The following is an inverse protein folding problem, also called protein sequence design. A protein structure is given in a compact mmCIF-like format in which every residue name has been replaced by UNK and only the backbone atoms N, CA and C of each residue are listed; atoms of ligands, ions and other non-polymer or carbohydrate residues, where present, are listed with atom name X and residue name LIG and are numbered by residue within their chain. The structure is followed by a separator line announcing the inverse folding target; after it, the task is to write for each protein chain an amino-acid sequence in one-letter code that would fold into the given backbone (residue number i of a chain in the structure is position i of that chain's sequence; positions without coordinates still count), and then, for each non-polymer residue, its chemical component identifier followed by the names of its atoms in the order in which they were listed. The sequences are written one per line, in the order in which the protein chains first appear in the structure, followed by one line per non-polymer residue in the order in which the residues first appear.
data_IF_941292193346
#
_entry.id   IF_941292193346
#
_cell.length_a   1.000
_cell.length_b   1.000
_cell.length_c   1.000
_cell.angle_alpha   90.00
_cell.angle_beta   90.00
_cell.angle_gamma   90.00
#
_symmetry.space_group_name_H-M   'P 1'
#
loop_
_entity.id
_entity.type
_entity.pdbx_description
1 polymer ?
#
# COMPACT_ATOMS: atom_id res chain seq x y z
N UNK A 1 -12.18 37.12 -14.76
CA UNK A 1 -12.45 35.44 -14.51
C UNK A 1 -11.49 34.85 -15.93
N UNK A 2 -10.36 34.21 -15.55
CA UNK A 2 -9.73 33.03 -16.77
C UNK A 2 -8.43 32.30 -16.13
N UNK A 3 -8.48 31.10 -15.39
CA UNK A 3 -8.27 30.62 -14.30
C UNK A 3 -8.30 29.36 -14.11
N UNK A 4 -8.85 28.08 -14.93
CA UNK A 4 -9.01 27.01 -14.56
C UNK A 4 -9.16 26.21 -15.90
N UNK A 5 -8.83 26.03 -16.97
CA UNK A 5 -8.95 25.34 -18.29
C UNK A 5 -7.62 24.60 -18.64
N UNK A 6 -6.78 23.90 -18.24
CA UNK A 6 -5.40 23.46 -18.06
C UNK A 6 -4.68 22.68 -17.23
N UNK A 7 -4.84 22.38 -16.17
CA UNK A 7 -4.34 21.48 -15.13
C UNK A 7 -3.95 19.76 -15.08
N UNK A 8 -5.22 19.53 -16.23
CA UNK A 8 -5.62 18.26 -16.92
C UNK A 8 -4.89 17.72 -17.62
N UNK A 9 -4.13 18.45 -18.58
CA UNK A 9 -3.20 17.88 -19.79
C UNK A 9 -1.84 17.88 -19.64
N UNK A 10 -1.04 17.99 -18.06
CA UNK A 10 0.26 17.65 -17.97
C UNK A 10 0.76 15.97 -17.43
N UNK A 11 1.43 15.68 -18.45
CA UNK A 11 2.12 14.23 -18.34
C UNK A 11 2.37 14.30 -16.60
N UNK A 12 2.96 12.63 -16.23
CA UNK A 12 3.77 12.72 -14.46
C UNK A 12 4.72 13.18 -14.90
N UNK A 13 5.07 14.48 -14.21
CA UNK A 13 6.24 15.03 -14.08
C UNK A 13 7.87 14.25 -13.76
N UNK A 14 8.65 14.48 -14.49
CA UNK A 14 10.03 13.96 -14.00
C UNK A 14 10.41 13.90 -12.65
N UNK A 15 9.86 15.00 -11.50
CA UNK A 15 9.98 14.85 -10.31
C UNK A 15 9.35 13.60 -9.22
N UNK A 16 8.22 13.23 -9.90
CA UNK A 16 7.69 12.02 -9.60
C UNK A 16 8.23 10.93 -9.68
N UNK A 17 8.73 10.81 -10.96
CA UNK A 17 9.09 9.41 -11.34
C UNK A 17 10.68 9.32 -10.98
N UNK A 18 11.39 10.43 -10.67
CA UNK A 18 12.84 9.97 -9.89
C UNK A 18 12.20 9.88 -8.19
N UNK A 19 11.43 10.52 -7.59
CA UNK A 19 10.62 10.12 -6.07
C UNK A 19 10.30 8.78 -5.97
N UNK A 20 10.01 8.23 -7.18
CA UNK A 20 9.45 6.66 -7.39
C UNK A 20 10.44 5.85 -7.53
N UNK A 21 11.78 6.40 -8.34
CA UNK A 21 12.90 5.64 -8.56
C UNK A 21 13.50 5.56 -7.47
N UNK A 22 13.70 6.31 -6.86
CA UNK A 22 14.51 7.13 -5.11
C UNK A 22 13.73 6.02 -4.22
N UNK A 23 12.61 5.54 -4.49
CA UNK A 23 11.82 4.97 -3.88
C UNK A 23 12.04 3.45 -3.89
N UNK A 24 11.98 3.02 -5.14
CA UNK A 24 12.35 1.74 -5.46
C UNK A 24 13.67 1.01 -4.56
N UNK A 25 14.64 1.78 -5.43
CA UNK A 25 15.80 1.66 -4.62
C UNK A 25 16.23 1.89 -3.22
N UNK A 26 15.64 2.88 -2.87
CA UNK A 26 15.96 2.73 -1.29
C UNK A 26 15.32 1.17 -0.47
N UNK A 27 14.43 0.75 -0.92
CA UNK A 27 13.51 -0.72 -0.39
C UNK A 27 15.07 -1.33 0.34
N UNK A 28 15.42 -2.10 -1.37
CA UNK A 28 15.94 -2.68 -1.23
C UNK A 28 17.52 -2.62 -0.86
N UNK A 29 18.23 -1.34 -0.62
CA UNK A 29 19.54 -0.68 -0.38
C UNK A 29 19.79 -1.06 0.91
N UNK A 30 18.04 -0.19 2.24
CA UNK A 30 18.23 -0.60 3.41
C UNK A 30 18.28 -1.85 3.79
N UNK A 31 17.26 -2.80 3.13
CA UNK A 31 17.59 -4.35 3.32
C UNK A 31 18.81 -4.93 3.62
N UNK A 32 19.11 -4.50 2.41
CA UNK A 32 20.95 -5.05 2.24
C UNK A 32 22.34 -4.65 3.01
N UNK A 33 21.88 -3.22 3.36
CA UNK A 33 22.31 -2.47 4.12
C UNK A 33 22.82 -3.23 5.79
N UNK A 34 20.97 -3.42 6.17
CA UNK A 34 21.20 -3.61 7.54
C UNK A 34 21.96 -5.41 7.69
N UNK A 35 21.22 -5.82 6.71
CA UNK A 35 21.89 -7.42 6.57
C UNK A 35 23.55 -7.67 6.73
N UNK A 36 24.03 -6.51 6.02
CA UNK A 36 26.04 -6.28 5.62
C UNK A 36 26.10 -7.11 4.65
N UNK A 37 24.77 -8.24 3.88
CA UNK A 37 25.41 -9.25 2.96
C UNK A 37 24.35 -9.47 1.82
N UNK A 38 24.95 -9.52 0.81
CA UNK A 38 24.21 -9.54 -0.97
C UNK A 38 23.66 -10.82 -0.39
N UNK A 39 23.91 -12.13 0.38
CA UNK A 39 23.93 -13.37 0.43
C UNK A 39 22.76 -13.95 0.74
N UNK A 40 21.39 -13.15 0.60
CA UNK A 40 20.06 -13.64 1.03
C UNK A 40 19.24 -14.01 0.14
N UNK A 41 18.90 -14.97 -0.46
CA UNK A 41 18.14 -15.21 -0.80
C UNK A 41 16.67 -15.19 -0.39
N UNK A 42 16.09 -14.98 0.38
CA UNK A 42 14.87 -14.76 0.66
C UNK A 42 14.62 -13.13 0.50
N UNK A 43 15.28 -12.32 0.48
CA UNK A 43 15.80 -11.18 0.64
C UNK A 43 16.10 -10.61 -1.24
N UNK A 44 16.22 -11.45 -1.87
CA UNK A 44 15.80 -11.19 -3.12
C UNK A 44 14.88 -11.69 -3.93
N UNK A 45 14.22 -13.00 -3.43
CA UNK A 45 12.83 -13.37 -3.43
C UNK A 45 11.79 -12.09 -3.46
N UNK A 46 12.04 -11.23 -1.82
CA UNK A 46 11.03 -10.72 -1.58
C UNK A 46 11.37 -9.18 -2.48
N UNK A 47 12.57 -9.05 -2.88
CA UNK A 47 12.73 -7.81 -3.64
C UNK A 47 12.02 -7.61 -5.12
N UNK A 48 12.29 -9.06 -5.98
CA UNK A 48 12.00 -9.58 -7.71
C UNK A 48 10.33 -9.53 -7.27
N UNK A 49 10.03 -9.79 -6.56
CA UNK A 49 8.53 -9.72 -5.74
C UNK A 49 7.72 -8.82 -5.75
N UNK A 50 8.28 -7.85 -4.69
CA UNK A 50 7.86 -6.31 -4.89
C UNK A 50 7.74 -5.51 -6.09
N UNK A 51 8.94 -5.84 -7.04
CA UNK A 51 9.43 -4.80 -8.11
C UNK A 51 8.35 -5.51 -8.98
N UNK A 52 7.94 -6.96 -9.44
CA UNK A 52 7.63 -7.78 -10.44
C UNK A 52 5.68 -7.07 -10.20
N UNK A 53 4.85 -7.00 -8.63
CA UNK A 53 3.53 -6.89 -8.46
C UNK A 53 3.93 -5.32 -8.60
N UNK A 54 4.64 -4.42 -8.32
CA UNK A 54 4.78 -3.07 -8.11
C UNK A 54 5.35 -2.44 -9.54
N UNK A 55 5.68 -2.89 -10.77
CA UNK A 55 5.95 -2.61 -12.24
C UNK A 55 4.40 -3.22 -12.68
N UNK A 56 4.05 -4.36 -12.64
CA UNK A 56 2.49 -5.01 -13.17
C UNK A 56 1.87 -3.95 -12.96
N UNK A 57 1.63 -3.83 -11.42
CA UNK A 57 0.55 -2.73 -11.44
C UNK A 57 0.59 -1.17 -11.92
N UNK A 58 1.60 -0.64 -12.08
CA UNK A 58 1.81 0.56 -12.88
C UNK A 58 1.61 0.48 -14.30
N UNK A 59 1.81 -0.42 -14.58
CA UNK A 59 1.57 -0.73 -16.40
C UNK A 59 -0.01 -1.01 -16.49
N UNK A 60 -0.82 -2.05 -15.85
CA UNK A 60 -1.64 -1.85 -16.39
C UNK A 60 -3.06 -0.48 -15.67
N UNK A 61 -2.50 -0.32 -14.51
CA UNK A 61 -3.08 1.03 -14.45
C UNK A 61 -2.77 2.41 -15.45
N UNK A 62 -1.63 2.28 -15.55
CA UNK A 62 -1.49 3.50 -17.00
C UNK A 62 -2.20 3.25 -17.99
N UNK A 63 -2.18 1.77 -18.20
CA UNK A 63 -3.31 1.60 -19.93
C UNK A 63 -4.79 1.73 -19.70
N UNK A 64 -5.13 1.31 -18.24
CA UNK A 64 -6.51 1.82 -17.75
C UNK A 64 -7.11 2.89 -17.56
N UNK A 65 -6.36 3.59 -16.78
CA UNK A 65 -6.66 4.78 -16.16
C UNK A 65 -5.27 5.82 -16.10
N UNK A 66 -4.44 6.11 -16.76
CA UNK A 66 -3.28 7.19 -16.33
C UNK A 66 -3.84 8.29 -15.63
N UNK A 67 -5.05 8.77 -15.85
CA UNK A 67 -5.31 10.09 -14.42
C UNK A 67 -5.23 9.69 -13.30
N UNK A 68 -5.60 8.04 -12.98
CA UNK A 68 -5.47 7.58 -11.76
C UNK A 68 -3.40 8.16 -10.96
N UNK A 69 -2.84 7.45 -11.68
CA UNK A 69 -1.32 7.87 -11.75
C UNK A 69 -1.16 8.83 -11.34
N UNK A 70 -1.26 9.61 -12.21
CA UNK A 70 -1.34 11.11 -12.44
C UNK A 70 -1.91 11.69 -10.99
N UNK A 71 -2.77 11.42 -9.99
CA UNK A 71 -3.26 12.38 -9.14
C UNK A 71 -2.55 11.65 -8.25
N UNK A 72 -2.03 10.00 -8.22
CA UNK A 72 -1.25 9.92 -6.99
C UNK A 72 0.57 10.25 -6.51
N UNK A 73 0.90 10.71 -8.33
CA UNK A 73 2.22 10.93 -8.12
C UNK A 73 2.22 12.89 -8.02
N UNK A 74 0.72 13.53 -7.80
CA UNK A 74 0.56 14.84 -7.55
C UNK A 74 0.03 15.12 -5.87
N UNK A 75 0.46 13.72 -4.86
CA UNK A 75 -0.31 13.64 -3.83
C UNK A 75 0.06 14.53 -2.68
N UNK A 76 1.13 15.20 -2.96
CA UNK A 76 1.64 16.41 -2.13
C UNK A 76 1.45 17.69 -2.32
N UNK A 77 0.90 17.66 -3.54
CA UNK A 77 -0.17 19.04 -4.01
C UNK A 77 -1.44 18.93 -4.19
N UNK A 78 -1.61 17.79 -3.43
CA UNK A 78 -3.48 17.51 -3.16
C UNK A 78 -4.10 18.12 -2.29
N UNK A 79 -4.98 18.80 -2.76
CA UNK A 79 -5.94 19.72 -2.15
C UNK A 79 -6.78 18.92 -1.48
N UNK A 80 -7.20 19.61 -0.30
CA UNK A 80 -8.62 18.84 0.60
C UNK A 80 -8.07 17.74 1.16
N UNK A 81 -6.35 17.41 1.24
CA UNK A 81 -6.20 16.17 2.20
C UNK A 81 -6.18 16.42 3.96
N UNK A 82 -7.19 14.94 4.18
CA UNK A 82 -7.37 15.28 5.29
C UNK A 82 -6.36 15.52 6.61
N UNK A 83 -6.01 16.06 7.68
CA UNK A 83 -4.73 16.19 8.17
C UNK A 83 -4.21 15.33 9.24
N UNK A 84 -5.34 14.26 9.59
CA UNK A 84 -4.62 13.10 10.40
C UNK A 84 -3.97 12.31 9.25
N UNK A 85 -4.83 12.41 7.92
CA UNK A 85 -3.68 11.51 7.03
C UNK A 85 -2.31 11.66 6.39
N UNK A 86 -2.06 13.05 6.62
CA UNK A 86 -0.54 13.05 6.33
C UNK A 86 0.18 12.31 7.36
N UNK A 87 0.28 12.53 8.62
CA UNK A 87 0.99 12.31 9.81
C UNK A 87 0.97 10.33 9.61
N UNK A 88 -0.24 9.80 9.31
CA UNK A 88 -0.47 8.55 9.28
C UNK A 88 0.42 7.85 7.74
N UNK A 89 0.26 8.57 6.65
CA UNK A 89 0.78 8.43 5.99
C UNK A 89 2.31 7.92 5.69
N UNK A 90 3.19 9.29 6.03
CA UNK A 90 4.42 9.19 6.72
C UNK A 90 4.91 8.26 7.22
N UNK A 91 4.13 7.62 8.33
CA UNK A 91 4.87 7.00 9.04
C UNK A 91 4.56 5.51 8.67
N UNK A 92 3.01 5.07 8.08
CA UNK A 92 2.57 4.00 7.59
C UNK A 92 3.34 3.62 6.18
N UNK A 93 3.44 4.24 5.30
CA UNK A 93 4.02 4.43 4.00
C UNK A 93 5.50 4.68 3.62
N UNK A 94 6.02 5.17 4.56
CA UNK A 94 7.49 5.56 4.16
C UNK A 94 8.27 4.83 5.48
N UNK A 95 7.83 5.97 6.60
CA UNK A 95 9.17 5.57 7.79
C UNK A 95 8.75 3.66 8.36
N UNK A 96 7.77 3.52 8.23
CA UNK A 96 7.39 1.73 8.81
C UNK A 96 8.16 1.21 7.51
N UNK A 97 7.67 0.82 6.33
CA UNK A 97 8.65 -0.24 5.98
C UNK A 97 10.41 0.13 5.80
N UNK A 98 10.27 1.08 6.04
CA UNK A 98 12.10 0.92 6.25
C UNK A 98 12.46 0.31 7.23
N UNK A 99 11.56 0.98 8.48
CA UNK A 99 11.67 0.07 10.12
C UNK A 99 11.81 -1.47 9.55
N UNK A 100 10.86 -1.25 9.39
CA UNK A 100 10.65 -3.30 9.07
C UNK A 100 11.80 -4.03 8.50
N UNK A 101 12.13 -3.40 7.26
CA UNK A 101 13.27 -3.81 6.61
C UNK A 101 14.54 -3.45 7.20
N UNK A 102 15.06 -2.80 7.79
CA UNK A 102 15.95 -2.26 8.95
C UNK A 102 16.31 -3.75 9.33
N UNK A 103 15.29 -3.68 10.69
CA UNK A 103 15.13 -4.75 11.82
C UNK A 103 14.96 -6.00 11.16
N UNK A 104 14.27 -5.85 9.89
CA UNK A 104 14.90 -7.73 9.04
C UNK A 104 16.30 -7.86 8.73
N UNK A 105 16.63 -6.96 8.37
CA UNK A 105 18.49 -6.93 7.26
C UNK A 105 18.85 -7.00 8.99
N UNK A 106 19.07 -6.30 10.13
CA UNK A 106 19.77 -6.67 11.31
C UNK A 106 19.14 -8.10 11.90
N UNK A 107 18.27 -8.33 12.07
CA UNK A 107 17.68 -9.75 12.60
C UNK A 107 18.59 -10.78 11.50
N UNK A 108 18.68 -10.56 10.57
CA UNK A 108 19.17 -11.50 9.47
C UNK A 108 20.66 -11.60 9.70
N UNK A 109 21.12 -10.56 9.80
CA UNK A 109 22.68 -10.26 10.28
C UNK A 109 22.98 -10.90 11.56
N UNK A 110 22.50 -10.48 12.61
CA UNK A 110 22.47 -10.96 13.72
C UNK A 110 21.93 -12.32 14.57
N UNK A 111 20.86 -12.47 14.26
CA UNK A 111 20.36 -13.92 14.42
C UNK A 111 19.46 -13.95 15.82
N UNK A 112 18.76 -13.07 15.82
CA UNK A 112 17.88 -12.56 17.10
C UNK A 112 16.66 -13.31 17.11
N UNK A 113 16.28 -13.60 15.76
CA UNK A 113 15.27 -14.24 15.51
C UNK A 113 15.55 -15.93 16.15
N UNK A 114 14.58 -16.94 16.45
CA UNK A 114 15.06 -18.18 16.46
C UNK A 114 14.65 -18.89 15.13
N UNK A 115 15.42 -19.85 14.64
CA UNK A 115 15.10 -20.50 13.24
C UNK A 115 13.81 -21.11 12.67
N UNK A 116 13.15 -20.08 11.45
CA UNK A 116 11.70 -19.92 11.34
C UNK A 116 12.16 -21.49 9.88
N UNK A 117 11.29 -22.43 10.04
CA UNK A 117 11.43 -23.31 8.97
C UNK A 117 11.35 -22.59 7.71
N UNK A 118 11.67 -23.65 6.51
CA UNK A 118 11.78 -22.84 5.32
C UNK A 118 9.97 -22.91 4.23
N UNK A 119 9.38 -23.84 5.20
CA UNK A 119 8.19 -24.53 4.75
C UNK A 119 6.70 -23.17 5.02
N UNK A 120 7.47 -22.47 6.33
CA UNK A 120 6.73 -21.52 6.89
C UNK A 120 7.31 -20.09 6.11
N UNK A 121 8.27 -20.11 5.75
CA UNK A 121 8.58 -18.61 4.94
C UNK A 121 7.96 -18.96 3.24
N UNK A 122 8.12 -20.15 3.35
CA UNK A 122 7.17 -20.56 2.04
C UNK A 122 5.45 -20.04 2.23
N UNK A 123 5.38 -20.86 3.07
CA UNK A 123 3.77 -19.98 3.56
C UNK A 123 3.39 -18.75 3.23
N UNK A 124 4.31 -17.88 3.80
CA UNK A 124 4.65 -16.71 4.12
C UNK A 124 4.64 -15.87 3.04
N UNK A 125 5.34 -16.14 2.43
CA UNK A 125 5.79 -15.86 0.61
C UNK A 125 4.55 -15.90 -0.18
N UNK A 126 3.30 -17.05 -0.01
CA UNK A 126 2.09 -17.07 -0.21
C UNK A 126 1.16 -16.04 0.03
N UNK A 127 1.52 -15.67 1.82
CA UNK A 127 0.40 -14.70 2.09
C UNK A 127 1.24 -13.64 0.98
N UNK A 128 2.52 -12.79 1.27
CA UNK A 128 2.81 -11.51 0.56
C UNK A 128 2.19 -11.52 -0.77
N UNK A 129 2.75 -12.55 -1.97
CA UNK A 129 1.91 -12.70 -3.41
C UNK A 129 0.33 -12.58 -2.97
N UNK A 130 -0.28 -13.05 -2.20
CA UNK A 130 -1.64 -13.03 -2.35
C UNK A 130 -2.32 -11.51 -1.35
N UNK A 131 -1.33 -11.17 -0.88
CA UNK A 131 -1.37 -9.17 -0.50
C UNK A 131 -1.29 -8.67 -1.82
N UNK A 132 -0.29 -8.15 -2.46
CA UNK A 132 -0.27 -7.88 -3.79
C UNK A 132 -0.89 -8.03 -4.95
N UNK A 133 -1.75 -8.91 -4.88
CA UNK A 133 -2.51 -9.55 -5.86
C UNK A 133 -3.86 -8.81 -5.24
N UNK A 134 -4.15 -9.04 -3.72
CA UNK A 134 -5.46 -8.58 -3.60
C UNK A 134 -5.32 -6.72 -3.76
N UNK A 135 -4.30 -6.06 -3.42
CA UNK A 135 -3.69 -4.74 -3.56
C UNK A 135 -3.93 -4.23 -4.74
N UNK A 136 -3.53 -5.10 -5.45
CA UNK A 136 -2.80 -4.79 -7.18
C UNK A 136 -4.68 -4.54 -7.74
N UNK A 137 -5.37 -5.58 -7.50
CA UNK A 137 -6.76 -5.75 -8.07
C UNK A 137 -7.58 -4.53 -7.33
N UNK A 138 -7.54 -4.45 -6.40
CA UNK A 138 -8.47 -2.86 -5.62
C UNK A 138 -7.89 -2.02 -6.68
N UNK A 139 -6.48 -1.66 -6.70
CA UNK A 139 -5.61 -0.43 -7.53
C UNK A 139 -6.40 -0.24 -8.87
N UNK A 140 -6.37 -1.53 -9.33
CA UNK A 140 -6.49 -2.09 -11.10
C UNK A 140 -8.47 -1.25 -11.37
N UNK A 141 -9.53 -2.15 -10.55
CA UNK A 141 -10.26 -1.82 -10.37
C UNK A 141 -11.16 -0.30 -9.87
N UNK A 142 -10.61 0.15 -8.95
CA UNK A 142 -11.06 1.64 -8.88
C UNK A 142 -9.98 2.69 -9.25
N UNK A 143 -10.92 3.31 -10.13
CA UNK A 143 -10.01 4.74 -10.73
C UNK A 143 -9.73 5.44 -10.10
N UNK A 144 -10.46 5.78 -8.87
CA UNK A 144 -10.94 6.85 -7.73
C UNK A 144 -9.25 6.53 -6.89
N UNK A 145 -8.21 5.27 -6.59
CA UNK A 145 -7.85 4.87 -5.67
C UNK A 145 -6.39 5.62 -5.52
N UNK A 146 -6.55 6.76 -4.78
CA UNK A 146 -5.69 8.01 -4.18
C UNK A 146 -4.81 7.41 -3.30
N UNK A 147 -3.06 8.03 -2.98
CA UNK A 147 -2.32 7.58 -1.85
C UNK A 147 -2.82 8.45 -0.64
N UNK A 148 -4.05 9.42 -0.66
CA UNK A 148 -4.27 10.29 0.21
C UNK A 148 -5.51 10.15 0.35
N UNK A 149 -6.38 10.42 2.24
CA UNK A 149 -7.42 10.17 1.71
C UNK A 149 -8.46 11.75 1.69
N UNK A 150 -8.77 11.75 0.48
CA UNK A 150 -9.63 12.66 -0.06
C UNK A 150 -10.91 12.31 -0.74
N UNK A 151 -11.82 13.18 -1.12
CA UNK A 151 -12.91 13.01 -2.20
C UNK A 151 -12.63 14.23 -3.30
N UNK A 152 -12.45 13.29 -4.75
CA UNK A 152 -12.32 13.80 -5.42
C UNK A 152 -13.69 14.39 -6.40
N UNK A 153 -13.71 15.24 -5.97
CA UNK A 153 -15.14 16.35 -6.50
C UNK A 153 -15.11 16.67 -8.25
N UNK A 154 -13.58 17.25 -8.02
CA UNK A 154 -13.04 17.41 -9.66
C UNK A 154 -13.39 16.23 -10.49
N UNK A 155 -13.11 15.07 -10.15
CA UNK A 155 -13.11 13.73 -11.22
C UNK A 155 -14.66 12.94 -11.14
N UNK A 156 -15.79 13.86 -10.49
CA UNK A 156 -16.90 13.57 -10.33
C UNK A 156 -17.02 11.79 -9.61
N UNK A 157 -16.38 11.82 -8.61
CA UNK A 157 -16.31 10.83 -7.27
C UNK A 157 -17.03 9.79 -6.95
N UNK A 158 -17.05 8.69 -7.77
CA UNK A 158 -18.26 7.96 -7.21
C UNK A 158 -17.87 6.53 -6.34
N UNK A 159 -18.80 6.03 -5.79
CA UNK A 159 -18.39 4.40 -5.13
C UNK A 159 -18.35 3.48 -6.07
N UNK A 160 -17.20 3.17 -5.77
CA UNK A 160 -16.66 1.58 -6.55
C UNK A 160 -16.90 0.60 -5.79
N UNK A 161 -18.00 -0.56 -6.14
CA UNK A 161 -18.94 -1.63 -5.77
C UNK A 161 -18.36 -2.97 -6.25
N UNK A 162 -17.01 -2.94 -7.31
CA UNK A 162 -17.17 -3.96 -8.33
C UNK A 162 -15.63 -4.51 -7.79
N UNK A 163 -15.45 -6.34 -8.35
CA UNK A 163 -13.92 -6.84 -7.80
C UNK A 163 -14.00 -6.85 -6.88
N UNK A 164 -12.93 -6.55 -6.01
CA UNK A 164 -12.59 -6.75 -4.51
C UNK A 164 -13.22 -5.78 -3.50
N UNK A 165 -13.95 -5.24 -3.99
CA UNK A 165 -14.71 -4.44 -3.33
C UNK A 165 -16.47 -4.75 -2.82
N UNK A 166 -16.93 -6.30 -4.22
CA UNK A 166 -17.94 -6.95 -3.74
C UNK A 166 -18.13 -7.32 -2.16
N UNK A 167 -16.57 -7.98 -1.79
CA UNK A 167 -16.42 -8.78 -0.44
C UNK A 167 -16.11 -7.46 0.63
N UNK A 168 -15.36 -6.61 0.62
CA UNK A 168 -14.90 -5.84 1.77
C UNK A 168 -14.64 -4.67 1.37
N UNK A 169 -14.76 -3.47 2.00
CA UNK A 169 -15.12 -1.89 1.18
C UNK A 169 -13.30 -1.33 1.29
N UNK A 170 -12.45 -2.16 1.79
CA UNK A 170 -11.26 -1.73 2.13
C UNK A 170 -9.83 -2.58 1.53
N UNK A 171 -10.45 -3.47 0.36
CA UNK A 171 -9.46 -4.36 -0.21
C UNK A 171 -7.90 -3.98 -0.24
N UNK A 172 -7.81 -3.09 -0.81
CA UNK A 172 -6.41 -1.99 -0.72
C UNK A 172 -5.96 -2.22 0.69
N UNK A 173 -6.08 -1.70 1.91
CA UNK A 173 -5.86 -2.04 3.01
C UNK A 173 -5.56 -3.44 3.71
N UNK A 174 -7.02 -4.20 3.44
CA UNK A 174 -6.46 -5.89 3.64
C UNK A 174 -5.29 -6.82 3.23
N UNK A 175 -5.30 -6.02 1.67
CA UNK A 175 -3.90 -7.17 1.02
C UNK A 175 -2.75 -6.11 1.08
N UNK A 176 -2.68 -4.68 1.63
CA UNK A 176 -1.48 -4.67 2.58
C UNK A 176 -0.98 -4.94 3.75
N UNK A 177 -1.92 -5.17 4.55
CA UNK A 177 -1.66 -5.99 5.93
C UNK A 177 -1.64 -7.19 5.82
N UNK A 178 -2.37 -8.27 5.04
CA UNK A 178 -1.90 -9.07 4.53
C UNK A 178 -0.14 -9.29 4.37
N UNK A 179 -0.11 -8.72 3.41
CA UNK A 179 1.25 -8.94 2.79
C UNK A 179 2.41 -8.31 4.01
N UNK A 180 1.92 -6.93 5.05
CA UNK A 180 2.70 -6.59 5.85
C UNK A 180 3.17 -7.66 7.19
N UNK A 181 2.03 -7.85 7.55
CA UNK A 181 2.34 -9.59 8.41
C UNK A 181 2.85 -10.74 8.24
N UNK A 182 2.97 -10.73 6.30
CA UNK A 182 3.82 -12.01 6.13
C UNK A 182 5.28 -11.95 5.39
N UNK A 183 5.39 -10.37 5.26
CA UNK A 183 6.92 -10.09 4.92
C UNK A 183 8.20 -10.52 5.98
N UNK A 184 7.57 -10.27 7.44
CA UNK A 184 8.82 -10.48 8.36
C UNK A 184 8.89 -11.88 8.47
N UNK A 185 8.04 -12.89 8.64
CA UNK A 185 8.18 -14.19 8.57
C UNK A 185 8.79 -14.76 7.18
N UNK A 186 8.26 -14.52 6.22
CA UNK A 186 8.73 -14.59 4.78
C UNK A 186 10.33 -14.63 4.82
N UNK A 187 11.13 -13.85 5.84
CA UNK A 187 12.12 -12.71 5.37
C UNK A 187 12.86 -13.30 7.04
N UNK A 188 12.23 -14.66 7.31
CA UNK A 188 12.62 -15.34 8.78
C UNK A 188 13.13 -14.17 9.85
N UNK A 189 12.14 -13.33 9.93
CA UNK A 189 12.45 -11.97 11.19
C UNK A 189 11.16 -11.92 12.02
N UNK A 190 11.23 -12.41 13.39
CA UNK A 190 10.56 -12.61 13.78
C UNK A 190 10.00 -11.04 15.10
N UNK A 191 11.05 -10.71 14.74
CA UNK A 191 11.65 -8.99 14.98
C UNK A 191 10.86 -7.71 14.60
N UNK A 192 10.98 -8.23 13.13
CA UNK A 192 10.39 -7.31 12.25
C UNK A 192 8.78 -7.08 12.27
N UNK A 193 8.27 -8.20 12.97
CA UNK A 193 6.67 -8.31 13.24
C UNK A 193 6.21 -6.85 14.55
N UNK A 194 7.33 -6.61 15.20
CA UNK A 194 6.88 -5.35 16.01
C UNK A 194 6.98 -4.16 15.36
N UNK A 195 7.67 -3.42 15.03
CA UNK A 195 7.03 -2.71 13.98
C UNK A 195 6.11 -2.57 12.79
N UNK A 196 6.43 -3.86 12.06
CA UNK A 196 4.77 -4.52 11.39
C UNK A 196 3.54 -4.46 12.08
N UNK A 197 3.14 -4.41 13.41
CA UNK A 197 2.15 -4.41 13.84
C UNK A 197 1.53 -3.23 14.30
N UNK A 198 2.94 -2.15 14.61
CA UNK A 198 2.48 -1.03 14.42
C UNK A 198 1.95 -0.29 13.34
N UNK A 199 2.60 -0.16 11.99
CA UNK A 199 2.62 -0.23 10.78
C UNK A 199 0.92 -0.66 10.17
N UNK A 200 0.45 -1.98 10.95
CA UNK A 200 -0.49 -2.62 10.59
C UNK A 200 -1.86 -1.72 11.55
N UNK A 201 -1.36 -1.27 12.85
CA UNK A 201 -2.32 -0.66 13.32
C UNK A 201 -3.06 1.04 13.30
N UNK A 202 -1.66 1.45 12.80
CA UNK A 202 -1.58 2.87 12.16
C UNK A 202 -2.74 2.87 10.68
N UNK A 203 -2.77 1.47 9.78
CA UNK A 203 -3.22 1.01 8.75
C UNK A 203 -4.94 0.64 9.34
N UNK A 204 -5.03 0.42 10.22
CA UNK A 204 -6.61 0.01 10.43
C UNK A 204 -7.16 1.52 11.10
N UNK A 205 -6.41 2.06 11.73
CA UNK A 205 -6.90 3.24 12.07
C UNK A 205 -7.15 4.46 10.82
N UNK A 206 -6.16 4.17 9.85
CA UNK A 206 -6.60 5.07 8.48
C UNK A 206 -7.39 4.34 8.06
N UNK A 207 -7.90 3.07 7.98
CA UNK A 207 -9.15 2.61 7.39
C UNK A 207 -10.70 3.00 8.27
N UNK A 208 -10.34 3.21 9.48
CA UNK A 208 -11.54 4.10 10.21
C UNK A 208 -12.02 4.80 9.76
N UNK A 209 -11.27 5.84 9.73
CA UNK A 209 -11.14 7.38 9.62
C UNK A 209 -11.44 7.05 7.90
N UNK A 210 -10.83 6.80 7.01
CA UNK A 210 -11.41 6.64 5.71
C UNK A 210 -12.45 6.41 5.64
N UNK A 211 -13.02 4.71 5.90
CA UNK A 211 -14.45 4.99 5.70
C UNK A 211 -15.46 5.41 6.52
N UNK A 212 -15.08 5.97 7.82
CA UNK A 212 -15.95 7.25 7.97
C UNK A 212 -15.98 8.72 6.77
N UNK A 213 -15.05 8.73 6.58
CA UNK A 213 -14.95 10.16 5.88
C UNK A 213 -15.94 9.64 4.65
N UNK A 214 -15.74 8.74 3.92
CA UNK A 214 -16.77 8.01 3.01
C UNK A 214 -17.87 8.23 3.07
N UNK A 215 -18.65 7.46 3.82
CA UNK A 215 -19.38 7.41 5.01
C UNK A 215 -20.22 8.99 4.89
N UNK A 216 -19.38 9.62 5.29
CA UNK A 216 -20.00 11.48 5.16
C UNK A 216 -20.12 12.03 4.44
N UNK A 217 -19.02 12.07 3.50
CA UNK A 217 -19.04 12.44 2.88
C UNK A 217 -19.33 12.09 1.08
N UNK A 218 -19.50 11.02 0.84
CA UNK A 218 -19.57 10.07 -0.43
C UNK A 218 -20.71 9.82 -0.45
N UNK A 219 -21.16 10.53 -1.84
CA UNK A 219 -22.52 9.37 -2.21
C UNK A 219 -22.72 8.60 -2.38
N UNK A 220 -24.20 7.89 -2.33
CA UNK A 220 -24.02 6.42 -2.57
C UNK A 220 -22.87 5.52 -1.46
N UNK A 221 -22.67 6.12 -0.77
CA UNK A 221 -21.20 5.35 0.35
C UNK A 221 -22.30 4.82 1.36
N UNK A 222 -23.24 5.59 2.03
CA UNK A 222 -24.09 4.87 3.03
C UNK A 222 -24.78 3.46 2.23
N UNK A 223 -25.37 4.08 1.03
CA UNK A 223 -25.76 2.27 0.29
C UNK A 223 -25.36 0.93 0.33
N UNK A 224 -23.91 1.14 -0.26
CA UNK A 224 -22.97 0.63 -0.12
C UNK A 224 -22.61 -0.01 0.49
N UNK A 225 -22.39 0.58 2.20
CA UNK A 225 -22.09 -0.30 3.15
C UNK A 225 -23.49 -0.80 3.64
N UNK A 226 -24.44 -0.64 3.70
CA UNK A 226 -25.21 -1.80 4.23
C UNK A 226 -25.25 -2.79 3.46
N UNK A 227 -24.66 -3.17 1.77
CA UNK A 227 -24.75 -4.14 0.91
C UNK A 227 -23.43 -5.09 1.70
N UNK A 228 -21.79 -4.10 1.48
CA UNK A 228 -20.92 -4.77 2.30
C UNK A 228 -20.79 -4.65 3.35
N UNK A 229 -20.88 -5.34 4.25
CA UNK A 229 -20.98 -4.99 5.84
C UNK A 229 -19.65 -4.63 6.04
N UNK A 230 -18.32 -5.75 5.76
CA UNK A 230 -16.99 -5.94 6.13
C UNK A 230 -15.89 -4.92 5.46
N UNK A 231 -15.06 -4.01 6.83
CA UNK A 231 -14.47 -2.94 6.30
C UNK A 231 -12.85 -3.60 5.13
N UNK A 232 -12.41 -5.00 6.36
CA UNK A 232 -11.23 -5.89 6.15
C UNK A 232 -11.68 -7.11 5.83
N UNK A 233 -11.98 -7.98 6.56
CA UNK A 233 -11.80 -9.10 7.13
C UNK A 233 -12.92 -9.72 7.08
N UNK A 234 -14.08 -10.59 6.10
CA UNK A 234 -15.20 -10.98 6.40
C UNK A 234 -15.50 -11.99 7.69
N UNK A 235 -16.71 -11.28 8.49
CA UNK A 235 -16.93 -12.18 9.72
C UNK A 235 -16.10 -11.43 10.81
N UNK A 236 -15.18 -10.63 10.80
CA UNK A 236 -14.64 -9.62 11.65
C UNK A 236 -14.97 -8.36 11.85
N UNK A 237 -14.98 -7.82 11.18
CA UNK A 237 -14.72 -6.12 10.94
C UNK A 237 -14.87 -5.60 9.43
#
# INVERSE_FOLDING_TARGET
MKKNENKSSEGIGWKAIIRFVIYLLLMPLVLFIAAGTLHWTMGWIFVVLSYAFTGASRIIVFRKNPEMLKERARYMDAENVKDWDRAILLFAALLGPLVIYIVAGLDFRFSWSPYIPILIQLLALIGVFLGYLLGGWAMVVNKFFSAVARIQREQSQTVVSNGPYRFVRHPGYAGGILAMLSTPIMLGSLWALLPGGLVISLTIVRTFFEDTMLHDELDGYKEYSKMVKFRLLPGVW
#
